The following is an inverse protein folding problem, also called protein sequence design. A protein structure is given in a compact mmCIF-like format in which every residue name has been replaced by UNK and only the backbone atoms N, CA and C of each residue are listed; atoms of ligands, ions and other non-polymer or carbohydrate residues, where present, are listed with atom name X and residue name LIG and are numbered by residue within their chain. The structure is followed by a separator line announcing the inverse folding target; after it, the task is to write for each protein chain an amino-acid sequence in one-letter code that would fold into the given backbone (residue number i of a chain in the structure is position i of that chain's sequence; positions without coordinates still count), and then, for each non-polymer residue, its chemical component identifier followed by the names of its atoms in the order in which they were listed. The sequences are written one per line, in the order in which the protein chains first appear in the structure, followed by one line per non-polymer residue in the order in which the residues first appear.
data_IF_794273385236
#
_entry.id   IF_794273385236
#
_cell.length_a   1.000
_cell.length_b   1.000
_cell.length_c   1.000
_cell.angle_alpha   90.00
_cell.angle_beta   90.00
_cell.angle_gamma   90.00
#
_symmetry.space_group_name_H-M   'P 1'
#
loop_
_entity.id
_entity.type
_entity.pdbx_description
1 polymer ?
#
# COMPACT_ATOMS: atom_id res chain seq x y z
N UNK A 1 -12.68 -2.60 17.66
CA UNK A 1 -11.85 -2.07 16.66
C UNK A 1 -12.19 -2.01 14.89
N UNK A 2 -12.19 -0.87 14.40
CA UNK A 2 -12.65 -1.10 13.03
C UNK A 2 -11.40 -0.88 12.26
N UNK A 3 -11.37 -1.48 10.67
CA UNK A 3 -10.42 -1.35 9.67
C UNK A 3 -10.93 -0.76 8.49
N UNK A 4 -10.55 0.67 8.23
CA UNK A 4 -10.68 1.53 6.84
C UNK A 4 -9.78 1.15 5.97
N UNK A 5 -9.82 0.44 4.85
CA UNK A 5 -8.71 0.51 3.86
C UNK A 5 -8.68 1.75 2.76
N UNK A 6 -7.73 2.48 2.73
CA UNK A 6 -7.25 3.15 1.86
C UNK A 6 -6.82 2.68 0.73
N UNK A 7 -8.15 2.99 -0.28
CA UNK A 7 -8.09 2.43 -1.75
C UNK A 7 -7.80 4.11 -2.49
N UNK A 8 -7.01 4.61 -4.00
CA UNK A 8 -6.50 5.56 -4.72
C UNK A 8 -5.61 5.31 -5.26
N UNK A 9 -5.53 6.04 -6.29
CA UNK A 9 -4.26 6.12 -7.88
C UNK A 9 -2.89 6.62 -6.90
N UNK A 10 -2.33 6.12 -7.75
CA UNK A 10 -0.82 6.85 -7.84
C UNK A 10 -0.67 8.10 -7.29
N UNK A 11 -0.12 8.30 -6.15
CA UNK A 11 0.41 9.96 -5.88
C UNK A 11 -1.13 10.52 -5.15
N UNK A 12 -2.11 9.89 -4.99
CA UNK A 12 -3.64 10.84 -4.92
C UNK A 12 -3.56 11.02 -3.52
N UNK A 13 -2.47 10.64 -2.71
CA UNK A 13 -2.25 10.94 -1.50
C UNK A 13 -2.99 10.75 0.06
N UNK A 14 -3.08 9.41 -0.01
CA UNK A 14 -3.25 8.36 0.87
C UNK A 14 -2.99 8.37 2.34
N UNK A 15 -1.52 8.52 2.06
CA UNK A 15 -0.54 8.85 3.15
C UNK A 15 -1.10 9.99 4.30
N UNK A 16 -1.62 11.39 3.45
CA UNK A 16 -1.76 12.66 3.92
C UNK A 16 -3.06 12.24 4.45
N UNK A 17 -4.04 11.31 4.28
CA UNK A 17 -5.46 10.89 4.59
C UNK A 17 -5.56 10.18 6.14
N UNK A 18 -4.04 9.07 5.59
CA UNK A 18 -3.87 8.58 7.03
C UNK A 18 -3.55 9.41 8.07
N UNK A 19 -2.59 10.54 7.40
CA UNK A 19 -2.28 11.14 8.61
C UNK A 19 -2.63 12.20 9.47
N UNK A 20 -4.26 12.63 9.03
CA UNK A 20 -5.39 12.97 9.58
C UNK A 20 -5.93 11.69 10.45
N UNK A 21 -6.29 10.81 9.58
CA UNK A 21 -6.92 9.52 10.63
C UNK A 21 -6.27 9.58 12.16
N UNK A 22 -4.64 9.18 11.68
CA UNK A 22 -3.88 9.75 13.14
C UNK A 22 -4.15 10.65 14.12
N UNK A 23 -4.53 11.75 13.45
CA UNK A 23 -4.78 12.71 14.24
C UNK A 23 -6.23 12.47 15.41
N UNK A 24 -6.81 11.81 14.80
CA UNK A 24 -8.33 11.30 15.33
C UNK A 24 -8.24 10.07 16.35
N UNK A 25 -6.56 9.87 16.62
CA UNK A 25 -6.44 8.34 17.37
C UNK A 25 -6.13 7.36 16.70
N UNK A 26 -6.42 6.95 14.63
CA UNK A 26 -6.48 5.95 14.27
C UNK A 26 -4.90 4.95 14.47
N UNK A 27 -4.34 4.11 14.46
CA UNK A 27 -3.43 3.58 14.55
C UNK A 27 -3.14 3.19 12.90
N UNK A 28 -2.38 2.86 11.97
CA UNK A 28 -1.80 2.66 10.90
C UNK A 28 -0.77 1.07 10.41
N UNK A 29 -1.53 0.32 9.23
CA UNK A 29 -0.90 -0.56 9.23
C UNK A 29 -0.53 -0.44 8.09
N UNK A 30 0.86 0.10 7.90
CA UNK A 30 1.41 -0.21 6.61
C UNK A 30 2.11 -0.89 5.73
N UNK A 31 1.48 -1.39 4.75
CA UNK A 31 2.18 -2.97 3.85
C UNK A 31 3.02 -2.51 3.41
N UNK A 32 3.60 -1.13 2.82
CA UNK A 32 4.75 -1.28 2.57
C UNK A 32 6.25 -1.39 3.42
N UNK A 33 5.89 -0.98 4.52
CA UNK A 33 6.80 -1.39 5.66
C UNK A 33 6.40 -2.76 5.82
N UNK A 34 5.73 -3.17 6.31
CA UNK A 34 5.82 -4.64 6.58
C UNK A 34 6.47 -5.62 5.21
N UNK A 35 6.33 -5.16 4.42
CA UNK A 35 6.89 -6.16 3.12
C UNK A 35 8.25 -5.74 2.97
N UNK A 36 8.90 -4.83 3.51
CA UNK A 36 10.33 -4.23 3.83
C UNK A 36 11.07 -5.45 4.94
N UNK A 37 9.79 -5.34 6.12
CA UNK A 37 10.24 -6.39 7.07
C UNK A 37 10.30 -7.87 6.50
N UNK A 38 9.42 -7.89 5.87
CA UNK A 38 9.00 -9.56 5.47
C UNK A 38 10.75 -9.96 4.45
N UNK A 39 11.12 -8.91 4.35
CA UNK A 39 12.03 -9.23 2.91
C UNK A 39 13.53 -9.44 3.84
N UNK A 40 13.68 -9.00 5.38
CA UNK A 40 14.72 -9.01 6.18
C UNK A 40 14.32 -10.91 6.32
N UNK A 41 13.28 -10.79 6.71
CA UNK A 41 13.03 -12.42 7.32
C UNK A 41 14.33 -13.45 6.53
N UNK A 42 14.90 -14.35 7.66
CA UNK A 42 15.99 -15.53 7.23
C UNK A 42 15.30 -16.23 6.02
N UNK A 43 14.21 -16.83 6.74
CA UNK A 43 13.45 -18.08 5.74
C UNK A 43 12.81 -17.04 4.32
N UNK A 44 12.35 -16.26 4.55
CA UNK A 44 11.88 -15.31 3.32
C UNK A 44 13.40 -14.94 2.26
N UNK A 45 14.78 -14.40 3.19
CA UNK A 45 16.08 -14.37 2.15
C UNK A 45 16.27 -15.43 1.43
N UNK A 46 16.44 -16.29 2.40
CA UNK A 46 17.00 -18.13 1.82
C UNK A 46 15.96 -18.39 0.35
N UNK A 47 14.63 -17.90 0.44
CA UNK A 47 13.48 -18.61 -0.96
C UNK A 47 14.23 -17.64 -2.08
N UNK A 48 14.09 -16.27 -1.81
CA UNK A 48 14.47 -15.68 -2.58
C UNK A 48 15.98 -15.53 -3.26
N UNK A 49 17.09 -16.21 -2.52
CA UNK A 49 18.48 -16.27 -2.82
C UNK A 49 18.31 -17.86 -3.93
N UNK A 50 17.67 -18.47 -3.15
CA UNK A 50 16.94 -19.90 -3.90
C UNK A 50 16.38 -19.90 -5.09
N UNK A 51 15.89 -19.04 -5.32
CA UNK A 51 14.44 -18.29 -6.64
C UNK A 51 15.57 -17.68 -7.79
N UNK A 52 15.97 -16.50 -6.86
CA UNK A 52 16.73 -15.38 -8.33
C UNK A 52 18.41 -15.59 -8.16
N UNK A 53 19.02 -16.65 -7.38
CA UNK A 53 20.28 -16.54 -7.15
C UNK A 53 20.80 -15.38 -6.29
N UNK A 54 22.40 -15.71 -6.20
CA UNK A 54 23.10 -14.83 -5.24
C UNK A 54 23.12 -13.52 -5.49
N UNK A 55 23.10 -13.09 -6.87
CA UNK A 55 23.12 -11.85 -7.17
C UNK A 55 21.99 -10.82 -6.36
N UNK A 56 20.74 -11.29 -6.08
CA UNK A 56 19.73 -10.40 -5.12
C UNK A 56 20.02 -10.27 -3.81
N UNK A 57 21.31 -11.21 -3.45
CA UNK A 57 21.02 -10.99 -1.92
C UNK A 57 22.95 -10.50 -1.68
N UNK A 58 22.60 -9.25 -0.69
CA UNK A 58 24.04 -8.29 -0.42
C UNK A 58 25.11 -9.13 0.27
N UNK A 59 26.09 -8.48 0.42
CA UNK A 59 27.42 -9.38 1.33
C UNK A 59 26.68 -9.27 2.25
N UNK A 60 26.32 -8.38 3.37
CA UNK A 60 26.00 -8.53 4.47
C UNK A 60 24.45 -9.52 4.88
N UNK A 61 23.81 -10.12 3.45
CA UNK A 61 22.89 -11.43 3.66
C UNK A 61 21.60 -10.81 3.36
N UNK A 62 21.30 -9.07 3.50
CA UNK A 62 19.98 -8.80 2.64
C UNK A 62 19.80 -8.49 1.64
N UNK A 63 18.63 -8.85 0.91
CA UNK A 63 17.79 -8.88 -0.12
C UNK A 63 18.25 -7.67 -0.60
N UNK A 64 19.37 -7.94 -2.22
CA UNK A 64 19.45 -6.14 -2.51
C UNK A 64 18.13 -6.12 -3.21
N UNK A 65 16.71 -5.07 -3.39
CA UNK A 65 15.80 -4.68 -3.54
C UNK A 65 15.92 -4.07 -4.87
N UNK A 66 17.21 -3.69 -5.71
CA UNK A 66 17.31 -2.98 -6.23
C UNK A 66 17.96 -3.34 -7.74
N UNK A 67 18.74 -5.03 -7.13
CA UNK A 67 18.58 -6.31 -8.36
C UNK A 67 17.18 -7.20 -8.27
N UNK A 68 16.73 -6.87 -7.06
CA UNK A 68 15.61 -8.01 -7.47
C UNK A 68 14.64 -7.20 -8.20
N UNK A 69 14.22 -5.54 -8.10
CA UNK A 69 13.34 -5.40 -8.72
C UNK A 69 13.59 -5.10 -10.34
N UNK A 70 14.68 -4.86 -10.66
CA UNK A 70 15.05 -5.44 -12.36
C UNK A 70 15.06 -6.21 -13.05
N UNK A 71 14.66 -7.92 -11.80
CA UNK A 71 14.41 -8.56 -12.40
C UNK A 71 12.72 -8.79 -12.57
N UNK A 72 12.13 -8.03 -11.26
CA UNK A 72 10.35 -8.69 -10.97
C UNK A 72 9.33 -7.49 -11.48
N UNK A 73 10.72 -6.12 -12.22
CA UNK A 73 9.57 -4.71 -13.09
C UNK A 73 10.01 -5.55 -14.29
N UNK A 74 11.32 -6.50 -14.87
CA UNK A 74 11.56 -6.55 -15.95
C UNK A 74 9.83 -6.10 -17.37
N UNK A 75 10.31 -6.22 -18.22
CA UNK A 75 9.51 -6.71 -19.56
C UNK A 75 8.83 -7.30 -20.05
N UNK A 76 7.01 -7.32 -20.17
CA UNK A 76 6.96 -8.73 -20.28
C UNK A 76 7.26 -9.81 -21.43
N UNK A 77 7.34 -11.29 -21.36
CA UNK A 77 6.27 -12.02 -20.41
C UNK A 77 7.04 -12.14 -19.19
N UNK A 78 8.07 -11.97 -19.03
CA UNK A 78 9.38 -12.46 -17.82
C UNK A 78 9.08 -11.47 -16.43
N UNK A 79 9.08 -10.32 -16.29
CA UNK A 79 9.16 -9.11 -15.06
C UNK A 79 7.60 -9.49 -14.86
N UNK A 80 6.41 -9.78 -14.94
CA UNK A 80 4.96 -10.14 -14.56
C UNK A 80 4.99 -11.41 -14.07
N UNK A 81 5.69 -12.44 -14.60
CA UNK A 81 5.79 -13.86 -14.00
C UNK A 81 6.78 -14.07 -12.91
N UNK A 82 7.60 -13.02 -12.47
CA UNK A 82 8.87 -12.90 -11.19
C UNK A 82 8.34 -11.92 -10.46
N UNK A 83 7.46 -11.35 -10.71
CA UNK A 83 6.40 -10.07 -9.73
C UNK A 83 5.47 -11.44 -9.42
N UNK A 84 4.64 -12.34 -9.59
CA UNK A 84 3.72 -12.84 -9.20
C UNK A 84 4.49 -14.02 -8.24
N UNK A 85 5.32 -14.68 -8.66
CA UNK A 85 6.13 -15.60 -7.90
C UNK A 85 6.78 -14.70 -6.74
N UNK A 86 7.19 -13.28 -6.79
CA UNK A 86 7.36 -12.87 -5.34
C UNK A 86 6.15 -12.43 -4.62
N UNK A 87 5.30 -11.85 -5.16
CA UNK A 87 4.28 -11.79 -4.32
C UNK A 87 3.50 -12.94 -3.61
N UNK A 88 3.85 -14.40 -4.40
CA UNK A 88 3.16 -15.45 -3.80
C UNK A 88 3.83 -15.96 -2.58
N UNK A 89 5.11 -15.39 -2.29
CA UNK A 89 5.98 -15.91 -1.11
C UNK A 89 6.17 -14.69 -0.14
N UNK A 90 5.62 -13.59 -0.45
CA UNK A 90 6.11 -12.29 0.53
C UNK A 90 4.12 -12.07 0.88
N UNK A 91 3.35 -12.10 0.31
CA UNK A 91 1.70 -11.59 0.45
C UNK A 91 1.62 -12.34 1.68
N UNK A 92 1.25 -13.59 2.00
CA UNK A 92 1.54 -14.68 2.86
C UNK A 92 1.45 -14.04 4.42
N UNK A 93 2.87 -14.03 4.67
CA UNK A 93 3.63 -13.03 5.57
C UNK A 93 3.63 -11.34 6.27
N UNK A 94 3.31 -11.01 4.82
CA UNK A 94 3.29 -9.91 5.39
C UNK A 94 1.63 -9.45 5.66
N UNK A 95 0.61 -10.31 5.11
CA UNK A 95 -0.91 -10.69 5.61
C UNK A 95 -0.91 -10.94 7.15
N UNK A 96 0.41 -11.90 7.26
CA UNK A 96 0.12 -12.63 8.94
C UNK A 96 0.77 -11.15 9.64
N UNK A 97 1.81 -10.57 9.37
CA UNK A 97 2.25 -9.46 9.94
C UNK A 97 0.96 -8.52 10.35
N UNK A 98 0.64 -7.65 9.21
CA UNK A 98 -0.55 -7.01 9.70
C UNK A 98 -1.91 -7.21 10.22
N UNK A 99 -2.25 -8.72 10.86
CA UNK A 99 -3.20 -9.09 11.17
C UNK A 99 -2.58 -9.14 12.61
N UNK A 100 -1.26 -9.73 12.87
CA UNK A 100 -0.43 -9.52 14.32
C UNK A 100 -0.85 -8.24 15.18
N UNK A 101 -0.51 -7.35 13.91
CA UNK A 101 0.10 -5.68 14.45
C UNK A 101 -1.19 -5.42 14.60
N UNK A 102 -2.56 -5.53 13.62
CA UNK A 102 -3.99 -4.97 13.87
C UNK A 102 -4.49 -5.60 15.36
N UNK A 103 -4.31 -7.14 15.56
CA UNK A 103 -4.52 -7.87 16.97
C UNK A 103 -4.04 -6.67 17.69
N UNK A 104 -2.52 -6.48 17.68
CA UNK A 104 -2.50 -5.95 19.24
C UNK A 104 -2.54 -4.28 19.33
N UNK A 105 -2.89 -3.94 18.45
CA UNK A 105 -4.05 -2.49 18.72
C UNK A 105 -5.27 -3.06 19.01
N UNK A 106 -5.67 -4.25 18.75
CA UNK A 106 -6.84 -3.99 19.44
C UNK A 106 -7.05 -4.26 20.73
N UNK A 107 -5.60 -5.03 21.08
CA UNK A 107 -5.62 -5.30 22.91
C UNK A 107 -5.02 -3.90 23.20
N UNK A 108 -4.59 -2.75 22.76
CA UNK A 108 -4.30 -2.09 23.20
C UNK A 108 -5.47 -0.27 23.07
N UNK A 109 -6.87 -0.72 23.19
CA UNK A 109 -7.99 -0.37 22.94
C UNK A 109 -8.28 0.37 22.02
N UNK A 110 -6.94 0.43 20.88
CA UNK A 110 -7.36 1.26 19.71
C UNK A 110 -8.41 1.06 18.90
N UNK A 111 -9.56 2.20 18.67
CA UNK A 111 -10.90 1.89 18.42
C UNK A 111 -10.75 1.46 16.61
N UNK A 112 -10.09 2.51 15.90
CA UNK A 112 -9.76 3.02 14.52
C UNK A 112 -8.46 2.70 13.84
N UNK A 113 -8.32 1.41 13.02
CA UNK A 113 -7.57 1.47 12.57
C UNK A 113 -7.37 1.52 10.66
N UNK A 114 -6.48 2.64 9.71
CA UNK A 114 -5.83 2.15 8.98
C UNK A 114 -5.52 1.53 8.51
N UNK A 115 -5.72 0.77 7.26
CA UNK A 115 -4.59 -0.15 6.02
C UNK A 115 -4.32 0.71 4.97
N UNK A 116 -3.21 1.10 4.87
CA UNK A 116 -2.42 1.90 3.88
C UNK A 116 -1.88 0.54 2.85
N UNK A 117 -2.51 0.12 1.70
CA UNK A 117 -1.53 -0.90 1.11
C UNK A 117 -2.07 -0.49 -0.43
N UNK A 118 -0.82 -0.65 -1.43
CA UNK A 118 -1.48 -0.17 -2.49
C UNK A 118 -1.60 -0.77 -3.81
N UNK A 119 -1.29 -2.01 -3.20
CA UNK A 119 -1.59 -3.47 -3.98
C UNK A 119 -3.00 -4.28 -3.07
N UNK A 120 -3.58 -3.70 -2.35
CA UNK A 120 -4.56 -3.96 -1.07
C UNK A 120 -5.97 -5.16 -2.15
N UNK A 121 -6.51 -4.64 -3.40
CA UNK A 121 -7.21 -5.23 -3.64
C UNK A 121 -6.74 -6.51 -4.64
N UNK A 122 -5.48 -6.32 -5.27
CA UNK A 122 -4.93 -7.47 -5.81
C UNK A 122 -4.33 -8.54 -5.16
N UNK A 123 -3.94 -8.06 -3.72
CA UNK A 123 -3.28 -8.72 -2.76
C UNK A 123 -4.68 -9.51 -1.75
N UNK A 124 -6.05 -9.03 -1.97
CA UNK A 124 -7.37 -9.38 -1.32
C UNK A 124 -7.19 -9.40 0.02
N UNK A 125 -6.68 -7.78 0.50
CA UNK A 125 -6.63 -7.46 1.79
C UNK A 125 -7.48 -6.54 2.05
N UNK A 126 -8.30 -6.38 1.29
CA UNK A 126 -9.59 -5.86 1.71
C UNK A 126 -10.64 -6.36 2.19
N UNK A 127 -10.73 -7.68 2.49
CA UNK A 127 -11.61 -8.51 3.02
C UNK A 127 -11.54 -8.55 4.62
N UNK A 128 -10.35 -8.08 4.84
CA UNK A 128 -10.37 -7.54 6.30
C UNK A 128 -10.52 -6.52 6.69
N UNK A 129 -11.14 -5.60 6.42
CA UNK A 129 -11.41 -4.14 6.57
C UNK A 129 -12.82 -4.71 6.14
N UNK A 130 -13.21 -3.47 7.32
CA UNK A 130 -14.51 -3.09 7.29
C UNK A 130 -15.31 -2.15 6.37
N UNK A 131 -14.93 -1.34 6.22
CA UNK A 131 -14.75 -0.28 4.82
C UNK A 131 -13.67 0.39 4.27
N UNK A 132 -14.10 0.36 2.83
CA UNK A 132 -12.97 0.78 1.95
C UNK A 132 -13.30 2.50 1.98
N UNK A 133 -12.60 3.15 1.54
CA UNK A 133 -11.99 4.76 1.40
C UNK A 133 -11.69 4.99 0.48
N UNK A 134 -12.10 5.64 -1.18
CA UNK A 134 -11.20 5.97 -2.36
C UNK A 134 -10.95 7.08 -2.07
N UNK A 135 -9.41 7.32 -2.30
CA UNK A 135 -8.57 9.02 -1.71
C UNK A 135 -8.88 9.19 -3.26
N UNK A 136 -9.90 10.24 -3.45
CA UNK A 136 -10.04 10.93 -5.07
C UNK A 136 -8.78 11.68 -4.89
N UNK A 137 -8.32 12.31 -6.50
CA UNK A 137 -7.41 13.43 -7.02
C UNK A 137 -6.87 13.14 -8.02
N UNK A 138 -7.69 14.28 -9.10
CA UNK A 138 -7.36 14.19 -10.48
C UNK A 138 -5.86 14.03 -11.04
N UNK A 139 -5.98 13.32 -11.87
CA UNK A 139 -4.67 13.02 -12.59
C UNK A 139 -3.86 13.98 -12.88
N UNK A 140 -3.80 15.36 -13.25
CA UNK A 140 -2.97 16.35 -13.29
C UNK A 140 -2.24 16.68 -12.43
N UNK A 141 -3.12 16.65 -11.33
CA UNK A 141 -2.33 16.88 -9.38
C UNK A 141 -1.73 15.67 -9.11
N UNK A 142 -2.05 14.66 -9.47
CA UNK A 142 -1.32 13.44 -9.46
C UNK A 142 -0.75 13.35 -9.78
N UNK A 143 -0.27 13.39 -11.28
CA UNK A 143 1.06 13.78 -11.94
C UNK A 143 2.03 14.79 -11.40
N UNK A 144 1.41 16.02 -11.33
CA UNK A 144 2.57 16.80 -10.79
C UNK A 144 2.97 16.71 -8.98
N UNK A 145 2.22 15.65 -8.17
CA UNK A 145 2.94 15.28 -6.88
C UNK A 145 4.15 14.11 -7.47
N UNK A 146 3.71 13.07 -8.01
CA UNK A 146 4.79 12.59 -8.54
C UNK A 146 6.04 13.19 -9.09
N UNK A 147 5.95 13.96 -9.97
CA UNK A 147 7.10 14.60 -10.23
C UNK A 147 7.91 16.07 -9.16
N UNK A 148 6.76 16.30 -8.73
CA UNK A 148 7.65 17.30 -7.43
C UNK A 148 8.31 15.78 -6.40
N UNK A 149 8.29 14.48 -6.20
CA UNK A 149 9.05 13.45 -5.60
C UNK A 149 10.38 12.97 -6.47
N UNK A 150 10.84 13.63 -7.64
CA UNK A 150 11.70 13.46 -8.75
C UNK A 150 11.40 12.12 -9.52
N UNK A 151 10.21 12.04 -9.72
CA UNK A 151 9.83 10.63 -10.48
C UNK A 151 9.45 11.34 -11.59
N UNK A 152 9.55 10.85 -13.15
CA UNK A 152 9.40 11.00 -14.58
C UNK A 152 8.08 10.51 -14.88
N UNK A 153 7.20 11.15 -16.15
CA UNK A 153 6.03 10.63 -16.24
C UNK A 153 5.79 9.28 -16.41
N UNK A 154 6.58 8.70 -16.85
CA UNK A 154 7.31 7.29 -17.47
C UNK A 154 6.84 6.45 -16.51
N UNK A 155 7.74 6.67 -15.25
CA UNK A 155 7.63 5.60 -13.78
C UNK A 155 6.37 6.19 -13.21
N UNK A 156 5.99 7.38 -13.30
CA UNK A 156 3.96 7.30 -12.66
C UNK A 156 3.62 6.40 -13.76
N UNK A 157 3.11 6.51 -14.80
CA UNK A 157 1.98 5.75 -15.76
C UNK A 157 2.42 4.37 -15.38
N UNK A 158 4.01 3.90 -15.30
CA UNK A 158 4.25 2.40 -15.14
C UNK A 158 3.92 2.17 -13.67
N UNK A 159 3.82 2.63 -12.73
CA UNK A 159 3.27 2.42 -11.63
C UNK A 159 1.96 2.49 -11.80
N UNK A 160 1.49 3.24 -12.07
CA UNK A 160 0.05 3.47 -11.99
C UNK A 160 -0.59 1.94 -12.85
N UNK A 161 -0.24 1.66 -13.79
CA UNK A 161 -0.56 0.83 -14.68
C UNK A 161 0.09 -1.05 -14.00
N UNK A 162 0.41 -0.93 -13.16
CA UNK A 162 0.95 -2.14 -12.11
C UNK A 162 -0.02 -2.68 -11.57
N UNK A 163 -0.90 -1.66 -11.02
CA UNK A 163 -2.42 -1.38 -10.14
C UNK A 163 -3.70 -2.00 -11.04
N UNK A 164 -4.20 -1.97 -10.00
CA UNK A 164 -6.01 -1.91 -10.56
C UNK A 164 -6.51 -0.38 -10.86
N UNK A 165 -7.02 -0.48 -12.03
CA UNK A 165 -7.38 0.69 -12.22
C UNK A 165 -8.05 1.98 -11.40
N UNK A 166 -7.70 3.22 -11.39
CA UNK A 166 -8.69 4.39 -10.53
C UNK A 166 -10.11 3.81 -10.60
N UNK A 167 -10.90 3.96 -11.70
CA UNK A 167 -12.34 3.04 -11.72
C UNK A 167 -12.75 1.79 -10.92
N UNK A 168 -11.91 1.10 -10.89
CA UNK A 168 -12.26 0.26 -10.00
C UNK A 168 -11.96 -0.24 -8.85
N UNK A 169 -11.04 0.81 -8.50
CA UNK A 169 -10.34 1.09 -7.01
C UNK A 169 -11.51 1.77 -6.59
N UNK A 170 -12.03 2.87 -7.26
CA UNK A 170 -13.30 3.48 -6.78
C UNK A 170 -14.36 3.72 -6.73
N UNK A 171 -15.41 2.01 -7.94
CA UNK A 171 -16.00 1.44 -7.93
C UNK A 171 -16.18 0.23 -6.46
N UNK A 172 -15.08 0.05 -5.91
CA UNK A 172 -15.11 -0.88 -4.48
C UNK A 172 -15.45 -0.28 -3.77
N UNK A 173 -14.81 0.69 -3.49
CA UNK A 173 -15.09 1.91 -2.30
C UNK A 173 -16.81 2.70 -1.89
N UNK A 174 -17.03 2.44 -0.56
CA UNK A 174 -18.12 3.00 0.11
C UNK A 174 -18.43 4.44 0.17
N UNK A 175 -17.19 4.75 0.39
CA UNK A 175 -17.10 6.03 0.86
C UNK A 175 -15.40 6.88 -0.02
N UNK A 176 -16.22 8.28 -0.33
CA UNK A 176 -14.92 9.00 -1.78
C UNK A 176 -14.84 10.27 -0.64
N UNK A 177 -13.42 10.68 -0.69
CA UNK A 177 -12.67 11.95 0.31
C UNK A 177 -12.10 12.63 -1.18
N UNK A 178 -12.40 13.40 -1.86
CA UNK A 178 -11.28 14.39 -2.30
C UNK A 178 -10.34 15.00 -2.00
N UNK A 179 -9.11 14.63 -2.07
CA UNK A 179 -8.39 15.21 -2.04
C UNK A 179 -7.47 16.00 -2.89
N UNK A 180 -8.09 16.65 -3.49
CA UNK A 180 -8.21 17.95 -4.94
C UNK A 180 -7.83 19.56 -4.10
N UNK A 181 -7.33 19.55 -2.83
CA UNK A 181 -7.72 20.83 -2.13
C UNK A 181 -6.65 20.58 -1.04
N UNK A 182 -6.71 21.69 0.08
CA UNK A 182 -5.80 21.90 1.59
C UNK A 182 -6.33 20.40 2.09
N UNK A 183 -5.05 20.63 3.13
CA UNK A 183 -5.29 19.51 4.33
C UNK A 183 -6.80 19.99 5.18
N UNK A 184 -6.88 21.14 5.26
CA UNK A 184 -8.11 21.35 6.13
C UNK A 184 -9.26 20.73 5.42
N UNK A 185 -9.38 21.01 4.04
CA UNK A 185 -11.05 19.87 3.65
C UNK A 185 -10.82 18.81 3.54
N UNK A 186 -9.42 18.04 3.65
CA UNK A 186 -9.22 16.02 4.19
C UNK A 186 -10.14 16.55 5.29
N UNK A 187 -9.41 17.10 6.02
CA UNK A 187 -10.11 16.83 7.39
C UNK A 187 -11.15 17.13 7.80
N UNK A 188 -12.34 18.06 7.52
CA UNK A 188 -13.85 18.26 7.27
C UNK A 188 -14.18 16.58 6.81
N UNK A 189 -13.90 16.47 5.87
CA UNK A 189 -14.47 14.99 4.99
C UNK A 189 -14.21 13.77 5.85
N UNK A 190 -13.19 13.85 6.73
CA UNK A 190 -12.69 12.92 7.57
C UNK A 190 -13.54 12.78 8.96
N UNK A 191 -13.78 14.40 9.47
CA UNK A 191 -14.28 14.81 10.60
C UNK A 191 -16.27 14.07 10.29
N UNK A 192 -16.87 14.30 9.30
CA UNK A 192 -18.09 13.92 8.63
C UNK A 192 -17.98 12.08 8.41
N UNK A 193 -17.14 12.00 7.50
CA UNK A 193 -17.20 10.62 7.43
C UNK A 193 -16.94 9.58 9.27
N UNK A 194 -16.01 9.98 10.26
CA UNK A 194 -16.06 9.61 11.38
C UNK A 194 -17.37 9.45 12.14
N UNK A 195 -18.17 11.02 11.50
CA UNK A 195 -19.68 10.87 12.97
C UNK A 195 -20.67 9.92 12.25
N UNK A 196 -20.60 9.66 10.92
CA UNK A 196 -21.95 8.71 10.31
C UNK A 196 -21.33 7.12 10.34
N UNK A 197 -20.03 6.90 9.99
CA UNK A 197 -19.37 5.54 9.79
C UNK A 197 -18.95 4.73 11.50
N UNK A 198 -18.99 5.49 12.12
CA UNK A 198 -18.47 5.34 13.58
C UNK A 198 -19.53 5.74 15.09
#
# INVERSE_FOLDING_TARGET
MKIIGLLGGVASGKSTVADVFRKHGAAVLDADRAGHEVLRMPAIRAVIGGRWGKDVIRRDGEVDRAALAKIVFAPPPDGPRQLAELEKITHPEIRKRLRAEAEEYARQGVPLVILDAPVMLKAGWDKFCDTLVFVDCPDDQRLKRALSRGWTPEEFHRREASQESVAEKKARAEFVLDNSRDVGYIQSQVDALLAVAF
#
